data_IF_380360381374
#
_entry.id   IF_380360381374
#
_cell.length_a   1.000
_cell.length_b   1.000
_cell.length_c   1.000
_cell.angle_alpha   90.00
_cell.angle_beta   90.00
_cell.angle_gamma   90.00
#
_symmetry.space_group_name_H-M   'P 1'
#
loop_
_entity.id
_entity.type
_entity.pdbx_description
1 polymer ?
#
# COMPACT_ATOMS: atom_id res chain seq x y z
N UNK A 1 -6.16 -26.83 -7.54
CA UNK A 1 -6.27 -24.93 -7.57
C UNK A 1 -7.96 -25.29 -8.01
N UNK A 2 -8.88 -25.25 -6.72
CA UNK A 2 -10.49 -25.27 -7.19
C UNK A 2 -10.89 -24.20 -8.00
N UNK A 3 -11.80 -23.98 -8.67
CA UNK A 3 -12.78 -22.80 -8.94
C UNK A 3 -13.29 -22.45 -8.16
N UNK A 4 -13.44 -22.88 -6.61
CA UNK A 4 -13.98 -21.68 -5.39
C UNK A 4 -12.66 -20.80 -5.52
N UNK A 5 -11.68 -21.19 -5.26
CA UNK A 5 -10.11 -20.30 -4.72
C UNK A 5 -10.08 -19.51 -6.16
N UNK A 6 -10.12 -19.85 -7.08
CA UNK A 6 -9.72 -18.81 -8.40
C UNK A 6 -11.18 -17.65 -8.56
N UNK A 7 -12.43 -18.27 -8.00
CA UNK A 7 -13.34 -17.41 -7.82
C UNK A 7 -13.87 -16.09 -6.74
N UNK A 8 -12.71 -16.98 -5.34
CA UNK A 8 -12.62 -16.06 -4.12
C UNK A 8 -11.43 -14.82 -4.29
N UNK A 9 -10.16 -15.29 -5.16
CA UNK A 9 -9.55 -14.51 -5.63
C UNK A 9 -9.99 -13.14 -6.31
N UNK A 10 -10.61 -13.74 -7.60
CA UNK A 10 -11.00 -12.80 -8.71
C UNK A 10 -12.28 -11.94 -7.47
N UNK A 11 -13.08 -12.30 -6.59
CA UNK A 11 -13.80 -11.28 -6.37
C UNK A 11 -12.90 -10.21 -5.26
N UNK A 12 -12.04 -10.74 -4.50
CA UNK A 12 -11.01 -10.09 -3.87
C UNK A 12 -10.20 -8.77 -4.74
N UNK A 13 -10.07 -9.11 -6.09
CA UNK A 13 -9.45 -8.40 -6.80
C UNK A 13 -10.75 -7.02 -7.69
N UNK A 14 -11.61 -7.77 -7.27
CA UNK A 14 -13.03 -6.92 -8.00
C UNK A 14 -13.49 -5.90 -6.83
N UNK A 15 -12.82 -6.12 -5.60
CA UNK A 15 -13.85 -5.29 -4.65
C UNK A 15 -12.25 -4.43 -4.08
N UNK A 16 -10.98 -4.56 -4.35
CA UNK A 16 -10.17 -3.55 -4.57
C UNK A 16 -10.29 -2.56 -5.67
N UNK A 17 -10.91 -2.95 -7.05
CA UNK A 17 -11.08 -1.88 -8.13
C UNK A 17 -11.97 -1.10 -8.02
N UNK A 18 -13.00 -1.69 -7.59
CA UNK A 18 -14.70 -0.83 -7.19
C UNK A 18 -14.01 -0.03 -6.04
N UNK A 19 -13.41 -0.27 -4.53
CA UNK A 19 -12.97 0.89 -3.65
C UNK A 19 -11.74 2.29 -4.70
N UNK A 20 -11.14 1.65 -5.36
CA UNK A 20 -9.80 2.68 -6.12
C UNK A 20 -11.31 2.96 -6.92
N UNK A 21 -11.86 2.92 -7.21
CA UNK A 21 -13.04 3.64 -8.35
C UNK A 21 -13.96 5.09 -7.59
N UNK A 22 -13.74 4.84 -6.35
CA UNK A 22 -14.40 5.97 -5.50
C UNK A 22 -13.48 6.49 -4.55
N UNK A 23 -12.39 6.42 -4.78
CA UNK A 23 -11.54 7.23 -4.00
C UNK A 23 -10.53 7.42 -5.06
N UNK A 24 -10.09 8.63 -5.11
CA UNK A 24 -9.08 9.36 -6.27
C UNK A 24 -8.20 8.81 -5.34
N UNK A 25 -6.89 9.03 -6.60
CA UNK A 25 -5.73 8.09 -6.50
C UNK A 25 -5.31 9.01 -5.10
N UNK A 26 -4.67 8.24 -4.03
CA UNK A 26 -3.64 8.24 -2.93
C UNK A 26 -4.74 8.48 -2.14
N UNK A 27 -6.40 8.45 -1.82
CA UNK A 27 -7.15 8.47 -0.65
C UNK A 27 -6.83 6.94 -0.23
N UNK A 28 -7.13 6.75 1.53
CA UNK A 28 -7.61 7.29 2.28
C UNK A 28 -6.06 8.16 2.92
N UNK A 29 -5.36 9.16 3.15
CA UNK A 29 -4.26 9.35 3.78
C UNK A 29 -3.95 9.13 5.22
N UNK A 30 -4.91 8.59 6.17
CA UNK A 30 -4.14 8.59 7.70
C UNK A 30 -3.55 7.06 7.62
N UNK A 31 -2.75 7.53 8.82
CA UNK A 31 -1.94 5.90 8.73
C UNK A 31 -3.37 4.90 9.30
N UNK A 32 -2.74 3.39 8.81
CA UNK A 32 -3.56 2.46 8.85
C UNK A 32 -3.61 2.59 10.51
N UNK A 33 -4.67 1.87 10.84
CA UNK A 33 -4.63 1.48 12.46
C UNK A 33 -3.90 -0.43 13.02
N UNK A 34 -3.53 -0.24 11.80
CA UNK A 34 -2.64 -1.74 11.89
C UNK A 34 -1.09 -1.94 10.70
N UNK A 35 -0.42 -2.50 11.59
CA UNK A 35 0.93 -2.61 11.06
C UNK A 35 0.45 -3.46 9.50
N UNK A 36 0.73 -2.72 8.82
CA UNK A 36 1.23 -3.40 7.21
C UNK A 36 2.23 -4.26 6.87
N UNK A 37 1.31 -5.43 6.23
CA UNK A 37 2.29 -6.59 5.22
C UNK A 37 2.95 -5.86 4.44
N UNK A 38 4.29 -6.74 4.31
CA UNK A 38 4.82 -6.37 3.32
C UNK A 38 4.18 -6.06 1.40
N UNK A 39 3.70 -7.09 1.19
CA UNK A 39 2.01 -7.08 0.29
C UNK A 39 1.54 -6.10 0.28
N UNK A 40 0.95 -5.61 1.54
CA UNK A 40 -0.02 -4.34 1.56
C UNK A 40 0.71 -2.82 1.40
N UNK A 41 2.13 -3.22 2.22
CA UNK A 41 2.64 -1.93 2.08
C UNK A 41 3.34 -2.03 0.53
N UNK A 42 3.39 -2.78 -0.42
CA UNK A 42 3.80 -2.05 -1.52
C UNK A 42 2.46 -1.29 -2.53
N UNK A 43 1.32 -2.32 -2.21
CA UNK A 43 0.49 -1.86 -2.72
C UNK A 43 0.21 -0.05 -2.38
N UNK A 44 0.51 0.19 -1.14
CA UNK A 44 0.28 1.15 -0.63
C UNK A 44 1.16 2.19 -1.26
N UNK A 45 2.38 1.92 -1.27
CA UNK A 45 3.29 2.31 -2.16
C UNK A 45 2.39 3.07 -3.48
N UNK A 46 2.00 1.98 -4.48
CA UNK A 46 1.59 1.99 -5.77
C UNK A 46 0.34 3.43 -5.96
N UNK A 47 -0.27 2.66 -4.47
CA UNK A 47 -1.23 3.57 -4.48
C UNK A 47 -1.10 5.15 -4.28
N UNK A 48 -0.37 5.40 -3.77
CA UNK A 48 0.66 6.70 -3.06
C UNK A 48 1.25 7.14 -3.64
N UNK A 49 1.22 6.94 -4.90
CA UNK A 49 2.64 7.29 -5.91
C UNK A 49 3.26 8.59 -5.72
N UNK A 50 1.90 9.89 -5.79
CA UNK A 50 1.99 11.26 -6.04
C UNK A 50 2.23 11.40 -4.86
N UNK A 51 2.17 10.97 -3.59
CA UNK A 51 2.28 11.69 -2.51
C UNK A 51 3.38 11.83 -1.68
N UNK A 52 3.92 12.43 -1.34
CA UNK A 52 5.48 12.48 -0.46
C UNK A 52 4.79 11.44 0.66
N UNK A 53 6.67 11.30 1.46
CA UNK A 53 6.30 10.20 2.34
C UNK A 53 6.42 10.76 3.78
N UNK A 54 6.52 12.55 4.17
CA UNK A 54 6.98 13.46 5.04
C UNK A 54 5.31 13.59 5.18
N UNK A 55 4.41 14.25 3.90
CA UNK A 55 3.48 14.87 3.62
C UNK A 55 2.05 13.78 3.97
N UNK A 56 2.40 12.40 4.09
CA UNK A 56 0.93 11.04 3.74
C UNK A 56 1.59 9.90 4.97
N UNK A 57 0.38 9.94 5.65
CA UNK A 57 1.12 9.08 6.69
C UNK A 57 0.67 7.54 6.73
N UNK A 58 -0.07 7.43 5.53
CA UNK A 58 -0.46 6.23 5.27
C UNK A 58 0.60 5.49 4.17
N UNK A 59 1.64 6.40 3.21
CA UNK A 59 2.81 6.50 2.64
C UNK A 59 3.89 5.91 3.65
N UNK A 60 4.08 6.83 4.80
CA UNK A 60 4.78 6.67 5.85
C UNK A 60 4.93 5.34 6.49
N UNK A 61 3.96 4.75 6.54
CA UNK A 61 3.73 3.70 7.28
C UNK A 61 4.24 2.45 6.01
N UNK A 62 3.73 2.85 4.95
CA UNK A 62 4.01 1.67 4.27
C UNK A 62 5.60 1.12 3.67
N UNK A 63 6.37 2.82 3.71
CA UNK A 63 7.99 2.98 3.50
C UNK A 63 8.47 2.13 4.66
N UNK A 64 7.96 2.18 5.83
CA UNK A 64 8.52 2.10 7.50
C UNK A 64 8.95 0.59 7.02
N UNK A 65 7.41 -0.33 6.84
CA UNK A 65 7.34 -1.28 6.77
C UNK A 65 8.22 -2.42 5.66
N UNK A 66 8.38 -1.27 4.54
CA UNK A 66 10.10 -1.73 3.11
C UNK A 66 10.75 -1.45 4.40
N UNK A 67 10.96 -0.62 4.47
CA UNK A 67 12.49 -0.78 5.39
C UNK A 67 12.68 -1.79 6.10
N UNK A 68 11.82 -1.69 7.49
CA UNK A 68 12.23 -2.90 8.40
C UNK A 68 12.38 -4.19 7.92
N UNK A 69 11.72 -4.79 6.72
CA UNK A 69 11.54 -6.06 5.74
C UNK A 69 12.81 -5.98 4.91
N UNK A 70 13.91 -4.76 4.88
CA UNK A 70 14.80 -4.84 4.10
C UNK A 70 14.58 -5.19 2.63
N UNK A 71 13.02 -5.04 2.14
CA UNK A 71 12.64 -4.44 0.47
C UNK A 71 13.00 -3.16 0.47
N UNK A 72 13.53 -2.29 0.64
CA UNK A 72 13.89 -0.86 0.73
C UNK A 72 15.23 -0.73 1.50
N UNK A 73 16.13 -0.11 0.91
CA UNK A 73 17.20 0.67 1.85
C UNK A 73 17.03 2.13 1.29
N UNK A 74 16.76 2.99 2.65
CA UNK A 74 16.73 3.98 2.54
C UNK A 74 18.59 4.96 1.90
N UNK A 75 18.16 5.89 0.74
CA UNK A 75 19.23 6.87 0.38
C UNK A 75 20.12 7.34 1.68
N UNK A 76 21.02 7.10 1.94
CA UNK A 76 21.22 7.69 3.40
C UNK A 76 21.90 9.05 3.05
N UNK A 77 21.67 9.55 1.94
CA UNK A 77 21.99 10.89 1.34
C UNK A 77 20.60 12.02 1.32
N UNK A 78 19.44 10.92 1.12
CA UNK A 78 17.92 12.26 1.15
C UNK A 78 17.57 11.89 1.77
N UNK A 79 17.00 12.82 2.95
CA UNK A 79 16.39 13.20 3.97
C UNK A 79 15.04 13.42 3.07
N UNK A 80 13.76 12.59 3.24
CA UNK A 80 12.22 12.60 2.36
C UNK A 80 11.45 13.29 3.66
#
# INVERSE_FOLDING_TARGET
MSVQEIAARVRAEDADIAYAALFPNGWPHEAPDHPLSVPEAHQTMQRHRECRTDECPRKAAAWTTLVDSGKVKPDSGRNY
#
